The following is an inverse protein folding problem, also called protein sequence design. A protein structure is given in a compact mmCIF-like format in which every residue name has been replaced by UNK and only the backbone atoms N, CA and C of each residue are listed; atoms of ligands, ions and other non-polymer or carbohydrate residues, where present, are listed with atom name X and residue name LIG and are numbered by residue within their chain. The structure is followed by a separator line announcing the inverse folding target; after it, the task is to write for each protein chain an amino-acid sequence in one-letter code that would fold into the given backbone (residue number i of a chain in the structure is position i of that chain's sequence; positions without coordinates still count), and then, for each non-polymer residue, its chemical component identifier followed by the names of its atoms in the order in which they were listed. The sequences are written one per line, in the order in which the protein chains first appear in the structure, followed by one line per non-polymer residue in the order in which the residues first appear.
data_IF_038658734648
#
_entry.id   IF_038658734648
#
_cell.length_a   1.000
_cell.length_b   1.000
_cell.length_c   1.000
_cell.angle_alpha   90.00
_cell.angle_beta   90.00
_cell.angle_gamma   90.00
#
_symmetry.space_group_name_H-M   'P 1'
#
loop_
_entity.id
_entity.type
_entity.pdbx_description
1 polymer ?
#
# COMPACT_ATOMS: atom_id res chain seq x y z
N UNK A 1 -50.29 0.69 20.78
CA UNK A 1 -49.32 1.37 21.15
C UNK A 1 -48.12 0.24 19.69
N UNK A 2 -47.89 0.83 18.21
CA UNK A 2 -47.30 -0.06 17.63
C UNK A 2 -45.90 0.68 18.00
N UNK A 3 -44.55 -0.15 18.19
CA UNK A 3 -43.70 0.19 18.25
C UNK A 3 -42.97 0.80 17.12
N UNK A 4 -42.35 2.03 17.23
CA UNK A 4 -41.34 3.06 16.23
C UNK A 4 -40.28 1.67 15.71
N UNK A 5 -39.90 1.90 14.11
CA UNK A 5 -39.08 1.35 13.27
C UNK A 5 -38.09 1.50 13.46
N UNK A 6 -37.21 0.93 13.89
CA UNK A 6 -35.94 0.79 14.25
C UNK A 6 -34.79 1.70 12.98
N UNK A 7 -33.93 2.74 13.76
CA UNK A 7 -32.92 3.19 12.88
C UNK A 7 -31.80 2.29 12.49
N UNK A 8 -32.16 2.59 11.13
CA UNK A 8 -31.17 2.02 10.57
C UNK A 8 -29.56 2.44 10.75
N UNK A 9 -28.67 1.85 11.28
CA UNK A 9 -27.16 2.16 11.00
C UNK A 9 -26.56 2.99 10.16
N UNK A 10 -26.21 3.60 9.62
CA UNK A 10 -25.66 4.61 8.77
C UNK A 10 -24.59 3.43 7.57
N UNK A 11 -24.53 3.59 6.82
CA UNK A 11 -23.32 2.29 6.16
C UNK A 11 -21.79 2.70 6.32
N UNK A 12 -21.43 1.73 7.06
CA UNK A 12 -19.80 2.21 7.21
C UNK A 12 -19.59 2.94 6.27
N UNK A 13 -18.44 3.54 6.53
CA UNK A 13 -17.67 4.31 5.32
C UNK A 13 -16.70 3.78 4.48
N UNK A 14 -16.72 3.30 3.30
CA UNK A 14 -15.83 2.26 2.80
C UNK A 14 -14.51 2.95 1.95
N UNK A 15 -14.11 2.68 2.91
CA UNK A 15 -12.36 3.42 2.82
C UNK A 15 -12.29 3.40 0.50
N UNK A 16 -11.78 4.07 0.38
CA UNK A 16 -11.24 4.00 -1.49
C UNK A 16 -10.45 3.02 -1.89
N UNK A 17 -9.50 2.82 -0.68
CA UNK A 17 -8.50 1.48 -0.42
C UNK A 17 -8.94 0.68 0.56
N UNK A 18 -8.60 -0.51 0.54
CA UNK A 18 -8.40 -1.68 1.84
C UNK A 18 -6.82 -1.10 1.87
N UNK A 19 -6.29 -1.36 3.31
CA UNK A 19 -4.74 -1.40 4.06
C UNK A 19 -4.64 -2.18 5.17
N UNK A 20 -3.94 -2.64 5.56
CA UNK A 20 -3.56 -3.22 6.46
C UNK A 20 -3.76 -4.55 6.47
N UNK A 21 -3.52 -5.01 5.23
CA UNK A 21 -3.99 -6.72 5.10
C UNK A 21 -2.54 -7.55 4.83
N UNK A 22 -1.48 -6.83 4.88
CA UNK A 22 -0.23 -7.21 5.14
C UNK A 22 0.41 -8.86 5.52
N UNK A 23 -0.76 -8.70 6.92
CA UNK A 23 -0.47 -10.42 7.10
C UNK A 23 -0.64 -11.99 5.89
N UNK A 24 -1.37 -11.30 5.29
CA UNK A 24 -1.71 -12.06 4.62
C UNK A 24 -1.12 -12.28 2.49
N UNK A 25 -0.28 -11.41 3.15
CA UNK A 25 0.89 -11.29 1.86
C UNK A 25 1.82 -12.28 2.23
N UNK A 26 2.26 -13.41 0.56
CA UNK A 26 3.33 -13.69 0.99
C UNK A 26 4.81 -12.90 1.00
N UNK A 27 4.69 -11.86 0.74
CA UNK A 27 6.04 -11.18 0.60
C UNK A 27 6.26 -10.53 2.17
N UNK A 28 5.16 -10.36 2.92
CA UNK A 28 5.29 -10.45 4.51
C UNK A 28 5.72 -11.46 5.40
N UNK A 29 4.72 -12.77 4.35
CA UNK A 29 5.26 -13.97 5.18
C UNK A 29 6.50 -14.66 5.38
N UNK A 30 6.95 -14.57 3.82
CA UNK A 30 8.56 -15.24 3.97
C UNK A 30 9.30 -14.03 4.20
N UNK A 31 9.11 -12.81 4.32
CA UNK A 31 10.36 -11.73 5.20
C UNK A 31 10.10 -12.17 6.56
N UNK A 32 9.09 -12.71 7.33
CA UNK A 32 8.84 -12.78 9.08
C UNK A 32 9.79 -14.25 9.10
N UNK A 33 10.04 -15.08 7.92
CA UNK A 33 10.74 -16.05 7.76
C UNK A 33 12.14 -15.66 7.83
N UNK A 34 12.24 -14.71 7.07
CA UNK A 34 14.31 -14.78 7.02
C UNK A 34 14.31 -13.11 8.17
N UNK A 35 14.03 -12.89 8.89
CA UNK A 35 13.84 -12.21 10.22
C UNK A 35 14.40 -13.47 11.41
N UNK A 36 13.54 -14.04 10.93
CA UNK A 36 13.40 -15.28 12.14
C UNK A 36 14.74 -15.80 11.82
N UNK A 37 14.89 -16.17 10.73
CA UNK A 37 15.81 -17.58 10.92
C UNK A 37 17.72 -16.24 10.94
N UNK A 38 17.69 -15.05 10.20
CA UNK A 38 18.85 -14.18 10.55
C UNK A 38 19.30 -14.12 11.71
N UNK A 39 17.51 -14.05 12.42
CA UNK A 39 17.98 -13.69 13.88
C UNK A 39 18.64 -14.62 14.61
N UNK A 40 18.16 -16.16 14.48
CA UNK A 40 18.77 -17.54 15.26
C UNK A 40 20.08 -17.82 14.11
N UNK A 41 20.16 -17.55 13.72
CA UNK A 41 21.77 -17.55 12.78
C UNK A 41 22.35 -17.06 13.07
N UNK A 42 22.72 -15.46 13.61
CA UNK A 42 23.49 -14.69 14.18
C UNK A 42 23.43 -14.98 15.38
N UNK A 43 22.76 -15.22 16.53
CA UNK A 43 22.90 -15.99 17.80
C UNK A 43 23.75 -17.11 17.75
N UNK A 44 23.65 -17.95 16.93
CA UNK A 44 24.60 -19.47 16.76
C UNK A 44 26.08 -19.06 15.98
N UNK A 45 25.92 -18.83 14.92
CA UNK A 45 26.95 -18.77 14.24
C UNK A 45 27.90 -17.42 14.28
N UNK A 46 27.34 -16.21 14.82
CA UNK A 46 28.36 -14.73 14.78
C UNK A 46 28.58 -14.66 16.36
N UNK A 47 29.80 -13.58 15.87
CA UNK A 47 30.31 -13.53 17.29
C UNK A 47 29.23 -11.98 18.11
N UNK A 48 28.60 -12.09 19.29
CA UNK A 48 27.32 -11.36 19.84
C UNK A 48 27.77 -9.97 19.91
N UNK A 49 28.92 -9.62 19.68
CA UNK A 49 29.86 -8.27 19.65
C UNK A 49 30.28 -7.69 18.59
N UNK A 50 29.90 -8.68 17.50
CA UNK A 50 30.05 -8.23 16.11
C UNK A 50 28.88 -7.39 15.46
N UNK A 51 29.51 -6.52 14.80
CA UNK A 51 28.61 -5.24 14.26
C UNK A 51 27.83 -5.47 13.13
N UNK A 52 28.35 -6.94 12.97
CA UNK A 52 27.66 -7.37 11.38
C UNK A 52 26.36 -8.20 11.90
N UNK A 53 26.06 -8.38 13.08
CA UNK A 53 24.80 -9.29 13.70
C UNK A 53 24.04 -7.99 14.12
N UNK A 54 24.16 -6.98 14.43
CA UNK A 54 23.31 -6.02 14.14
C UNK A 54 22.83 -5.24 12.32
N UNK A 55 23.61 -5.30 12.21
CA UNK A 55 23.60 -5.19 10.42
C UNK A 55 22.54 -6.10 9.88
N UNK A 56 22.83 -7.28 9.96
CA UNK A 56 22.35 -8.77 9.23
C UNK A 56 20.76 -8.29 9.98
N UNK A 57 20.61 -8.38 11.44
CA UNK A 57 19.31 -8.19 11.85
C UNK A 57 18.45 -7.17 11.89
N UNK A 58 19.33 -5.83 11.89
CA UNK A 58 18.40 -5.06 11.24
C UNK A 58 18.21 -4.86 9.55
N UNK A 59 18.65 -5.35 9.16
CA UNK A 59 18.19 -5.18 7.68
C UNK A 59 17.11 -6.28 7.63
N UNK A 60 17.10 -6.93 7.97
CA UNK A 60 16.30 -8.08 8.11
C UNK A 60 14.88 -7.69 8.69
N UNK A 61 14.93 -6.84 10.07
CA UNK A 61 14.08 -6.32 10.64
C UNK A 61 13.40 -5.12 9.81
N UNK A 62 13.76 -4.61 9.10
CA UNK A 62 13.82 -3.51 8.29
C UNK A 62 12.75 -3.81 7.01
N UNK A 63 13.12 -5.03 5.68
CA UNK A 63 12.48 -5.10 5.22
C UNK A 63 11.55 -5.90 5.73
N UNK A 64 11.02 -6.58 7.03
CA UNK A 64 9.33 -6.96 7.39
C UNK A 64 9.04 -5.79 7.35
N UNK A 65 9.42 -4.98 8.38
CA UNK A 65 8.64 -3.62 8.61
C UNK A 65 8.28 -2.82 7.82
N UNK A 66 8.73 -2.50 7.08
CA UNK A 66 8.82 -1.92 5.38
C UNK A 66 7.19 -1.50 4.97
N UNK A 67 7.60 -3.10 4.89
CA UNK A 67 6.03 -3.78 3.86
C UNK A 67 4.82 -3.64 5.11
N UNK A 68 5.12 -4.08 6.35
CA UNK A 68 3.72 -3.65 7.25
C UNK A 68 3.44 -2.58 7.25
N UNK A 69 4.29 -1.34 6.95
CA UNK A 69 4.31 0.09 7.55
C UNK A 69 3.55 0.64 6.02
N UNK A 70 4.47 0.21 4.90
CA UNK A 70 3.57 0.53 3.32
C UNK A 70 2.36 0.15 3.15
N UNK A 71 1.74 -1.50 3.61
CA UNK A 71 0.90 -1.69 3.68
C UNK A 71 -0.51 -0.71 4.70
N UNK A 72 0.01 0.16 5.54
CA UNK A 72 -0.95 0.71 6.32
C UNK A 72 -1.00 2.00 6.31
N UNK A 73 -0.17 2.60 5.02
CA UNK A 73 -0.01 3.63 4.29
C UNK A 73 -0.73 4.12 3.18
N UNK A 74 -1.04 2.40 2.60
CA UNK A 74 -1.58 2.39 1.31
C UNK A 74 -3.16 3.38 1.49
N UNK A 75 -3.80 3.28 2.44
CA UNK A 75 -5.26 3.75 2.79
C UNK A 75 -4.90 5.64 2.45
N UNK A 76 -3.61 6.64 2.54
CA UNK A 76 -4.11 7.33 2.41
C UNK A 76 -2.69 7.66 1.34
N UNK A 77 -1.73 7.15 1.12
CA UNK A 77 -1.11 7.63 0.01
C UNK A 77 -0.02 6.26 -0.55
N UNK A 78 -0.37 6.36 -1.77
CA UNK A 78 0.41 5.40 -2.81
C UNK A 78 1.71 5.33 -3.05
N UNK A 79 1.67 7.10 -3.42
CA UNK A 79 3.43 7.10 -3.26
C UNK A 79 4.28 6.89 -1.70
N UNK A 80 3.85 6.86 -0.48
CA UNK A 80 4.15 6.62 0.85
C UNK A 80 4.71 4.90 0.79
N UNK A 81 3.59 4.38 0.50
CA UNK A 81 3.39 2.69 -0.12
C UNK A 81 4.15 1.93 -0.81
N UNK A 82 4.44 2.85 -2.19
CA UNK A 82 5.74 2.26 -3.10
C UNK A 82 7.28 2.80 -2.57
N UNK A 83 7.40 4.00 -2.10
CA UNK A 83 8.47 3.85 -1.47
C UNK A 83 8.88 2.90 -0.33
N UNK A 84 7.71 2.86 0.86
CA UNK A 84 8.59 1.96 1.99
C UNK A 84 8.81 0.86 1.61
N UNK A 85 7.79 0.10 0.29
CA UNK A 85 7.90 -1.59 -0.25
C UNK A 85 9.47 -1.16 -1.06
N UNK A 86 9.92 -0.69 -1.65
CA UNK A 86 11.58 -0.04 -2.19
C UNK A 86 12.27 -0.30 -1.44
N UNK A 87 12.52 0.73 0.33
CA UNK A 87 13.04 0.24 1.63
C UNK A 87 12.96 -1.27 1.55
N UNK A 88 11.86 -1.63 1.65
CA UNK A 88 11.79 -3.35 2.21
C UNK A 88 12.96 -4.26 1.35
N UNK A 89 12.43 -3.57 -0.10
CA UNK A 89 13.02 -4.87 -1.19
C UNK A 89 14.98 -4.02 -1.17
N UNK A 90 15.40 -3.06 -0.53
CA UNK A 90 16.78 -2.37 -0.45
C UNK A 90 17.31 -3.33 0.63
N UNK A 91 16.28 -3.42 1.90
CA UNK A 91 17.56 -4.01 3.14
C UNK A 91 17.72 -5.48 2.63
N UNK A 92 16.72 -5.94 1.74
CA UNK A 92 16.84 -7.71 1.55
C UNK A 92 18.03 -7.61 0.80
N UNK A 93 17.91 -6.58 0.07
CA UNK A 93 19.45 -6.51 -0.79
C UNK A 93 20.82 -6.65 0.15
N UNK A 94 20.92 -5.83 0.87
CA UNK A 94 22.03 -5.60 1.79
C UNK A 94 21.69 -7.12 2.62
N UNK A 95 21.15 -7.76 3.18
CA UNK A 95 21.40 -8.69 3.91
C UNK A 95 21.62 -10.01 2.84
N UNK A 96 21.31 -9.80 1.97
CA UNK A 96 21.99 -10.54 0.89
C UNK A 96 22.89 -10.83 0.92
N UNK A 97 23.32 -9.88 0.64
CA UNK A 97 25.34 -9.74 0.71
C UNK A 97 26.23 -9.74 1.74
N UNK A 98 25.23 -9.75 2.95
CA UNK A 98 25.91 -10.07 4.30
C UNK A 98 25.71 -11.61 4.50
N UNK A 99 24.58 -12.25 3.92
CA UNK A 99 25.37 -14.02 3.32
C UNK A 99 25.81 -14.34 2.63
N UNK A 100 26.08 -13.52 1.92
CA UNK A 100 27.23 -14.10 0.56
C UNK A 100 28.73 -13.52 1.21
N UNK A 101 28.63 -12.68 1.66
CA UNK A 101 29.94 -12.33 2.57
C UNK A 101 30.15 -13.28 3.55
N UNK A 102 29.25 -14.05 3.98
CA UNK A 102 29.75 -14.37 5.41
C UNK A 102 30.19 -15.52 4.87
N UNK A 103 29.52 -16.38 3.80
CA UNK A 103 29.69 -17.27 2.70
C UNK A 103 31.30 -17.27 2.58
N UNK A 104 31.64 -16.06 1.56
CA UNK A 104 32.99 -15.90 1.04
C UNK A 104 34.19 -16.14 2.39
N UNK A 105 33.68 -14.94 2.84
CA UNK A 105 34.91 -14.72 4.01
C UNK A 105 35.12 -16.19 4.48
N UNK A 106 34.67 -17.18 4.99
CA UNK A 106 34.80 -18.11 5.51
C UNK A 106 35.43 -19.23 4.44
N UNK A 107 35.39 -19.31 3.32
CA UNK A 107 35.75 -20.44 2.30
C UNK A 107 34.53 -21.37 2.44
N UNK A 108 33.44 -21.03 2.05
CA UNK A 108 32.06 -22.16 2.59
C UNK A 108 31.10 -21.77 1.00
N UNK A 109 30.74 -22.53 0.31
CA UNK A 109 30.12 -22.83 -0.91
C UNK A 109 28.93 -22.37 -1.02
N UNK A 110 28.58 -21.39 -1.72
CA UNK A 110 27.18 -20.90 -2.02
C UNK A 110 26.60 -22.10 -3.47
N UNK A 111 25.39 -22.51 -2.98
CA UNK A 111 24.60 -23.13 -3.79
C UNK A 111 24.59 -22.59 -4.79
N UNK A 112 24.75 -23.14 -6.20
CA UNK A 112 24.07 -23.29 -7.53
C UNK A 112 22.67 -22.81 -7.74
N UNK A 113 22.12 -21.45 -8.58
CA UNK A 113 21.16 -21.68 -8.36
C UNK A 113 19.96 -22.81 -8.88
N UNK A 114 20.31 -23.79 -9.27
CA UNK A 114 19.69 -24.59 -10.10
C UNK A 114 20.19 -25.69 -9.30
N UNK A 115 20.88 -26.07 -7.85
CA UNK A 115 21.19 -27.33 -7.05
C UNK A 115 19.97 -28.00 -6.23
N UNK A 116 19.95 -29.04 -5.90
CA UNK A 116 18.71 -29.63 -5.68
C UNK A 116 18.50 -29.48 -4.56
N UNK A 117 19.38 -28.97 -3.43
CA UNK A 117 18.82 -27.70 -2.32
C UNK A 117 18.11 -26.76 -2.29
N UNK A 118 18.57 -26.25 -3.29
CA UNK A 118 18.08 -24.34 -3.67
C UNK A 118 16.71 -25.20 -4.37
N UNK A 119 16.84 -25.80 -5.49
CA UNK A 119 15.53 -26.17 -6.07
C UNK A 119 14.40 -26.62 -4.63
N UNK A 120 14.35 -27.18 -3.93
CA UNK A 120 14.10 -28.05 -2.92
C UNK A 120 13.25 -26.62 -1.66
N UNK A 121 14.35 -26.29 -1.47
CA UNK A 121 13.43 -24.83 -0.80
C UNK A 121 12.92 -23.60 -1.36
N UNK A 122 13.05 -23.52 -2.83
CA UNK A 122 12.18 -23.26 -3.63
C UNK A 122 11.06 -24.11 -4.00
N UNK A 123 10.65 -24.85 -3.76
CA UNK A 123 9.63 -25.74 -4.26
C UNK A 123 8.51 -25.75 -3.76
N UNK A 124 9.03 -25.19 -1.89
CA UNK A 124 7.68 -25.22 -0.93
C UNK A 124 6.99 -24.31 -0.84
N UNK A 125 7.70 -22.98 -1.40
CA UNK A 125 6.59 -21.92 -1.99
C UNK A 125 5.55 -21.94 -3.40
N UNK A 126 6.22 -22.82 -3.93
CA UNK A 126 5.17 -23.24 -4.92
C UNK A 126 4.17 -24.42 -4.49
N UNK A 127 4.12 -24.75 -3.64
CA UNK A 127 3.64 -26.41 -3.11
C UNK A 127 2.40 -25.46 -2.61
N UNK A 128 2.62 -24.32 -1.58
CA UNK A 128 1.73 -23.67 -1.06
C UNK A 128 0.50 -22.92 -1.55
N UNK A 129 0.15 -23.36 -3.20
CA UNK A 129 -1.39 -22.82 -3.55
C UNK A 129 -1.91 -23.79 -3.99
N UNK A 130 -2.29 -24.76 -3.88
CA UNK A 130 -3.00 -25.46 -4.83
C UNK A 130 -4.31 -24.98 -5.35
N UNK A 131 -4.78 -23.98 -5.35
CA UNK A 131 -6.12 -23.43 -5.54
C UNK A 131 -5.91 -22.72 -6.76
N UNK A 132 -4.79 -21.89 -6.90
CA UNK A 132 -4.63 -20.56 -7.54
C UNK A 132 -2.68 -20.73 -7.84
N UNK A 133 -2.28 -21.38 -8.70
CA UNK A 133 -0.90 -21.63 -9.11
C UNK A 133 -0.47 -20.12 -9.63
N UNK A 134 -1.50 -19.70 -10.13
CA UNK A 134 -1.53 -18.23 -10.99
C UNK A 134 -1.05 -17.06 -9.91
N UNK A 135 -1.93 -17.40 -8.67
CA UNK A 135 -1.63 -16.15 -7.59
C UNK A 135 -0.77 -16.30 -6.35
N UNK A 136 0.82 -16.08 -6.14
CA UNK A 136 1.56 -16.80 -5.66
C UNK A 136 1.64 -15.54 -4.54
N UNK A 137 0.74 -15.04 -4.58
CA UNK A 137 0.54 -13.54 -3.69
C UNK A 137 0.39 -13.79 -2.41
N UNK A 138 -1.04 -14.32 -2.14
CA UNK A 138 -1.72 -14.49 -1.46
C UNK A 138 -2.22 -16.37 -0.58
N UNK A 139 -0.64 -16.54 -0.17
CA UNK A 139 -0.41 -17.77 0.23
C UNK A 139 -2.01 -18.26 1.27
N UNK A 140 -2.45 -19.05 1.65
CA UNK A 140 -3.64 -20.07 2.31
C UNK A 140 -2.88 -19.65 3.79
N UNK A 141 -4.57 -19.43 4.77
CA UNK A 141 -4.23 -18.90 6.28
C UNK A 141 -2.80 -19.78 6.55
N UNK A 142 -2.13 -19.84 7.42
CA UNK A 142 -1.43 -20.88 8.34
C UNK A 142 -0.47 -19.63 9.10
N UNK A 143 -0.37 -20.36 10.38
CA UNK A 143 0.73 -19.75 11.32
C UNK A 143 2.18 -19.41 11.25
N UNK A 144 2.86 -18.75 11.93
CA UNK A 144 4.09 -18.90 11.66
C UNK A 144 4.52 -20.09 12.01
N UNK A 145 4.23 -21.14 13.00
CA UNK A 145 5.12 -22.40 13.57
C UNK A 145 4.77 -23.06 12.37
N UNK A 146 3.63 -23.27 11.67
CA UNK A 146 3.13 -24.19 10.56
C UNK A 146 4.34 -24.03 9.05
N UNK A 147 4.23 -22.64 8.86
CA UNK A 147 5.43 -21.92 7.96
C UNK A 147 6.84 -22.72 8.14
N UNK A 148 7.23 -22.06 9.36
CA UNK A 148 8.25 -22.63 10.29
C UNK A 148 8.83 -24.26 9.71
N UNK A 149 7.62 -24.65 10.40
CA UNK A 149 8.04 -26.70 9.79
C UNK A 149 8.52 -26.96 8.63
N UNK A 150 7.73 -26.18 7.82
CA UNK A 150 8.07 -26.00 6.75
C UNK A 150 9.43 -25.98 6.06
N UNK A 151 10.37 -25.00 6.95
CA UNK A 151 11.18 -24.94 6.11
C UNK A 151 12.83 -25.17 6.97
N UNK A 152 11.85 -25.97 8.39
CA UNK A 152 12.85 -26.36 10.03
C UNK A 152 13.70 -27.20 8.93
N UNK A 153 13.71 -28.06 7.86
CA UNK A 153 14.92 -29.03 7.60
C UNK A 153 16.02 -28.07 7.40
N UNK A 154 15.95 -26.80 6.81
CA UNK A 154 17.26 -26.24 6.38
C UNK A 154 17.24 -25.24 7.59
N UNK A 155 16.28 -24.36 7.99
CA UNK A 155 16.64 -23.70 9.09
C UNK A 155 17.59 -23.92 10.23
N UNK A 156 16.66 -25.12 10.59
CA UNK A 156 17.14 -25.51 11.86
C UNK A 156 18.32 -26.18 11.83
N UNK A 157 19.14 -26.54 10.62
CA UNK A 157 20.18 -27.41 10.11
C UNK A 157 21.33 -27.16 11.08
N UNK A 158 22.46 -28.34 11.55
CA UNK A 158 23.62 -27.80 11.94
C UNK A 158 24.39 -27.16 11.75
N UNK A 159 24.60 -27.54 10.46
CA UNK A 159 25.48 -26.36 9.34
C UNK A 159 24.97 -25.54 9.02
N UNK A 160 26.03 -24.47 9.06
CA UNK A 160 25.80 -23.08 9.10
C UNK A 160 25.24 -22.43 7.29
N UNK A 161 26.26 -23.20 6.73
CA UNK A 161 26.22 -23.31 5.09
C UNK A 161 24.75 -23.95 4.45
N UNK A 162 24.24 -24.58 4.79
CA UNK A 162 22.71 -25.60 4.96
C UNK A 162 21.93 -24.05 5.19
N UNK A 163 21.91 -23.76 6.17
CA UNK A 163 21.01 -22.39 6.69
C UNK A 163 21.29 -21.35 6.09
N UNK A 164 22.51 -20.26 5.99
CA UNK A 164 22.38 -18.97 4.82
C UNK A 164 22.44 -19.86 3.80
N UNK A 165 22.52 -20.40 3.21
CA UNK A 165 21.85 -20.71 1.19
C UNK A 165 20.41 -20.90 1.69
N UNK A 166 19.90 -21.56 2.62
CA UNK A 166 18.61 -21.63 2.73
C UNK A 166 17.65 -20.24 2.70
N UNK A 167 18.29 -19.60 4.08
CA UNK A 167 18.18 -18.11 3.73
C UNK A 167 17.99 -17.18 2.50
N UNK A 168 19.30 -17.53 1.87
CA UNK A 168 19.68 -16.92 0.39
C UNK A 168 18.82 -17.18 -0.65
N UNK A 169 17.77 -18.46 -0.58
CA UNK A 169 16.80 -18.72 -1.38
C UNK A 169 15.52 -17.55 -1.12
N UNK A 170 15.66 -17.92 0.81
CA UNK A 170 14.27 -17.14 0.88
C UNK A 170 14.12 -15.86 0.17
N UNK A 171 15.33 -15.32 0.72
CA UNK A 171 15.78 -13.35 0.49
C UNK A 171 15.23 -13.31 -1.14
N UNK A 172 15.70 -14.25 -2.16
CA UNK A 172 15.71 -14.15 -3.65
C UNK A 172 13.82 -14.26 -3.80
N UNK A 173 13.21 -15.05 -3.06
CA UNK A 173 11.90 -14.88 -3.04
C UNK A 173 10.99 -13.90 -3.02
N UNK A 174 11.33 -13.52 -1.18
CA UNK A 174 10.48 -11.95 -1.43
C UNK A 174 11.12 -11.18 -1.49
N UNK A 175 12.31 -10.75 -2.58
CA UNK A 175 12.46 -9.96 -3.53
C UNK A 175 11.56 -10.01 -4.54
N UNK A 176 11.46 -11.09 -5.46
CA UNK A 176 11.23 -11.33 -6.27
C UNK A 176 9.31 -11.16 -5.87
N UNK A 177 8.69 -11.42 -4.81
CA UNK A 177 7.68 -11.43 -4.55
C UNK A 177 7.03 -9.45 -4.41
N UNK A 178 7.68 -9.33 -3.96
CA UNK A 178 8.23 -7.65 -3.64
C UNK A 178 8.55 -6.94 -5.06
N UNK A 179 8.66 -7.23 -6.10
CA UNK A 179 9.32 -6.92 -7.26
C UNK A 179 8.15 -6.61 -8.13
N UNK A 180 7.05 -8.27 -8.00
CA UNK A 180 5.46 -8.59 -8.66
C UNK A 180 4.46 -6.91 -7.71
N UNK A 181 4.66 -7.17 -6.72
CA UNK A 181 4.09 -5.98 -5.79
C UNK A 181 4.49 -4.67 -6.09
N UNK A 182 5.04 -4.29 -6.33
CA UNK A 182 5.40 -3.29 -7.15
C UNK A 182 5.08 -2.94 -8.40
N UNK A 183 5.69 -3.33 -9.27
CA UNK A 183 5.36 -3.34 -10.42
C UNK A 183 3.37 -3.65 -10.48
N UNK A 184 2.56 -4.00 -9.78
CA UNK A 184 1.32 -4.20 -9.65
C UNK A 184 0.41 -2.58 -9.07
N UNK A 185 1.40 -2.26 -8.09
CA UNK A 185 1.19 -0.97 -7.34
C UNK A 185 1.29 0.31 -8.82
N UNK A 186 2.39 0.24 -8.96
CA UNK A 186 2.65 1.00 -10.32
C UNK A 186 1.89 1.16 -11.36
N UNK A 187 1.52 -0.03 -12.14
CA UNK A 187 0.35 -0.11 -13.26
C UNK A 187 -0.96 0.31 -12.72
N UNK A 188 -1.24 0.50 -11.29
CA UNK A 188 -2.96 0.66 -10.56
C UNK A 188 -2.49 2.61 -10.58
N UNK A 189 -1.53 2.93 -10.54
CA UNK A 189 -0.84 3.88 -9.64
C UNK A 189 -1.53 4.78 -11.20
N UNK A 190 -0.43 4.17 -12.28
CA UNK A 190 -0.80 4.67 -14.08
C UNK A 190 -2.54 4.56 -14.46
N UNK A 191 -3.08 3.76 -14.34
CA UNK A 191 -4.67 3.41 -14.60
C UNK A 191 -5.30 4.24 -14.02
N UNK A 192 -5.40 3.88 -12.34
CA UNK A 192 -6.64 4.04 -11.81
C UNK A 192 -6.02 5.70 -11.03
N UNK A 193 -4.94 6.31 -11.51
CA UNK A 193 -4.23 7.49 -10.21
C UNK A 193 -3.69 7.24 -9.05
N UNK A 194 -3.29 8.42 -8.62
CA UNK A 194 -2.85 8.90 -7.44
C UNK A 194 -3.95 8.71 -6.51
N UNK A 195 -4.12 7.94 -5.34
CA UNK A 195 -5.09 8.37 -4.16
C UNK A 195 -5.42 9.70 -4.07
N UNK A 196 -4.70 10.70 -4.11
CA UNK A 196 -5.36 11.68 -4.24
C UNK A 196 -6.50 12.29 -5.58
N UNK A 197 -5.95 11.28 -6.22
CA UNK A 197 -7.07 11.89 -7.41
C UNK A 197 -8.19 11.31 -7.16
N UNK A 198 -8.53 10.20 -6.87
CA UNK A 198 -9.29 9.57 -6.56
C UNK A 198 -10.42 10.28 -5.42
N UNK A 199 -9.42 10.89 -4.35
CA UNK A 199 -10.16 11.42 -3.67
C UNK A 199 -11.03 12.91 -4.06
N UNK A 200 -10.16 13.40 -5.13
CA UNK A 200 -10.73 14.40 -5.26
C UNK A 200 -11.94 14.29 -6.39
N UNK A 201 -11.62 13.16 -7.17
CA UNK A 201 -13.09 12.39 -8.00
C UNK A 201 -13.89 12.62 -7.50
N UNK A 202 -13.74 11.57 -6.39
CA UNK A 202 -14.67 11.37 -5.17
C UNK A 202 -15.45 12.38 -4.43
N UNK A 203 -14.88 13.45 -4.47
CA UNK A 203 -15.53 14.99 -3.96
C UNK A 203 -16.09 15.49 -4.78
N UNK A 204 -15.96 15.80 -6.13
CA UNK A 204 -16.30 16.12 -7.15
C UNK A 204 -17.99 15.37 -7.21
N UNK A 205 -17.77 13.89 -7.37
CA UNK A 205 -19.16 13.00 -7.65
C UNK A 205 -19.80 13.39 -6.21
N UNK A 206 -19.40 13.86 -5.07
CA UNK A 206 -20.43 13.40 -3.77
C UNK A 206 -21.43 15.27 -4.52
N UNK A 207 -20.17 15.95 -4.62
CA UNK A 207 -20.97 17.55 -4.86
C UNK A 207 -21.92 17.56 -5.78
N UNK A 208 -21.56 16.35 -7.06
CA UNK A 208 -22.80 16.73 -7.98
C UNK A 208 -24.31 15.77 -7.14
N UNK A 209 -24.00 14.76 -6.17
CA UNK A 209 -24.73 14.15 -5.72
C UNK A 209 -25.37 14.67 -4.55
N UNK A 210 -25.15 15.69 -3.96
CA UNK A 210 -25.48 16.61 -3.07
C UNK A 210 -26.46 17.82 -4.13
N UNK A 211 -25.80 18.05 -5.34
CA UNK A 211 -27.38 19.01 -6.00
C UNK A 211 -28.22 18.58 -6.43
N UNK A 212 -28.26 17.10 -5.92
CA UNK A 212 -29.76 16.43 -6.79
C UNK A 212 -30.10 15.70 -5.67
N UNK A 213 -30.46 16.13 -4.38
CA UNK A 213 -31.55 15.86 -3.51
C UNK A 213 -32.86 15.87 -4.00
N UNK A 214 -33.55 14.76 -4.68
CA UNK A 214 -34.53 14.77 -5.27
C UNK A 214 -35.07 15.07 -6.53
N UNK A 215 -34.48 14.60 -7.59
CA UNK A 215 -35.56 15.36 -8.82
C UNK A 215 -36.31 14.08 -8.65
N UNK A 216 -37.79 13.63 -8.78
CA UNK A 216 -38.74 12.83 -9.10
C UNK A 216 -38.55 13.32 -11.03
N UNK A 217 -38.86 12.07 -11.96
CA UNK A 217 -38.61 12.80 -13.03
C UNK A 217 -40.08 13.43 -13.87
N UNK A 218 -40.76 13.65 -13.04
CA UNK A 218 -42.00 14.85 -13.09
C UNK A 218 -42.63 16.10 -12.90
N UNK A 219 -41.42 16.59 -12.20
CA UNK A 219 -41.26 18.17 -11.67
C UNK A 219 -40.99 18.67 -13.00
N UNK A 220 -41.56 20.09 -13.46
CA UNK A 220 -41.18 20.75 -14.61
C UNK A 220 -40.52 21.91 -14.35
N UNK A 221 -39.26 22.22 -14.46
CA UNK A 221 -38.24 23.09 -13.90
C UNK A 221 -38.83 24.10 -13.65
N UNK A 222 -38.40 24.35 -12.10
CA UNK A 222 -38.94 25.77 -11.64
C UNK A 222 -37.88 26.82 -11.71
N UNK A 223 -38.68 27.95 -12.15
CA UNK A 223 -37.85 29.12 -12.52
C UNK A 223 -36.97 29.37 -11.42
N UNK A 224 -35.11 29.40 -11.27
CA UNK A 224 -34.35 29.73 -10.28
C UNK A 224 -34.54 31.53 -10.97
N UNK A 225 -34.42 32.18 -9.71
CA UNK A 225 -34.76 33.99 -9.61
C UNK A 225 -34.05 34.29 -10.66
N UNK A 226 -34.08 35.26 -11.63
CA UNK A 226 -33.60 35.56 -12.94
C UNK A 226 -32.17 36.26 -12.31
N UNK A 227 -30.87 35.73 -12.64
CA UNK A 227 -29.93 36.24 -12.57
C UNK A 227 -29.41 37.45 -13.11
N UNK A 228 -29.14 38.34 -12.50
CA UNK A 228 -29.02 39.62 -12.84
C UNK A 228 -27.67 39.25 -14.12
N UNK A 229 -28.03 40.35 -15.37
CA UNK A 229 -27.02 39.96 -16.37
C UNK A 229 -25.80 41.32 -16.19
N UNK A 230 -24.67 40.78 -16.36
CA UNK A 230 -23.36 42.11 -15.70
C UNK A 230 -23.47 43.33 -16.84
N UNK A 231 -23.93 44.45 -16.47
CA UNK A 231 -23.80 45.78 -17.28
C UNK A 231 -22.76 46.04 -18.47
N UNK A 232 -21.17 45.16 -17.80
CA UNK A 232 -20.44 45.19 -18.76
C UNK A 232 -19.91 44.47 -20.00
N UNK A 233 -20.58 43.05 -19.54
CA UNK A 233 -20.39 42.16 -20.85
C UNK A 233 -21.31 41.71 -20.92
N UNK A 234 -22.95 41.80 -20.56
CA UNK A 234 -24.33 41.33 -20.94
C UNK A 234 -24.09 39.40 -20.57
N UNK A 235 -23.01 39.20 -19.63
CA UNK A 235 -23.18 37.49 -19.49
C UNK A 235 -24.06 37.71 -17.59
N UNK A 236 -24.92 36.46 -17.50
CA UNK A 236 -25.66 36.09 -16.58
C UNK A 236 -24.44 36.23 -15.40
N UNK A 237 -25.06 36.82 -14.34
CA UNK A 237 -23.86 36.90 -13.01
C UNK A 237 -24.41 35.49 -11.98
N UNK A 238 -22.83 35.24 -11.41
CA UNK A 238 -22.63 33.90 -10.90
C UNK A 238 -22.86 34.57 -9.45
N UNK A 239 -23.41 34.31 -8.22
CA UNK A 239 -23.57 34.42 -6.98
C UNK A 239 -22.72 33.67 -6.31
N UNK A 240 -21.49 34.10 -5.15
CA UNK A 240 -20.45 34.29 -5.15
C UNK A 240 -20.40 34.81 -3.34
N UNK A 241 -19.62 34.42 -2.41
CA UNK A 241 -19.57 34.82 -1.06
C UNK A 241 -18.09 35.07 -0.91
N UNK A 242 -17.85 37.04 -0.65
CA UNK A 242 -16.29 37.00 -0.15
C UNK A 242 -15.44 36.69 0.79
N UNK A 243 -14.47 36.36 0.54
CA UNK A 243 -13.55 35.43 1.25
C UNK A 243 -12.61 36.28 2.46
N UNK A 244 -12.72 37.44 1.83
CA UNK A 244 -11.79 38.18 2.81
C UNK A 244 -12.58 39.42 2.75
N UNK A 245 -11.96 40.74 3.68
CA UNK A 245 -12.55 42.40 3.27
C UNK A 245 -13.60 42.26 4.46
N UNK A 246 -14.24 44.01 4.70
CA UNK A 246 -15.07 44.52 5.39
C UNK A 246 -16.26 43.59 5.19
N UNK A 247 -16.77 43.08 4.35
CA UNK A 247 -18.07 42.59 3.90
C UNK A 247 -17.49 40.76 3.31
N UNK A 248 -16.81 39.80 4.22
CA UNK A 248 -16.57 38.41 4.39
C UNK A 248 -17.49 37.65 4.65
N UNK A 249 -18.13 37.08 4.11
CA UNK A 249 -19.34 36.14 4.43
C UNK A 249 -20.56 36.79 3.83
N UNK A 250 -20.47 37.78 3.28
CA UNK A 250 -22.00 38.29 2.69
C UNK A 250 -21.57 37.84 0.95
N UNK A 251 -22.94 36.86 0.33
CA UNK A 251 -23.13 37.09 -0.92
C UNK A 251 -22.74 38.62 -1.84
N UNK A 252 -22.70 38.46 -2.99
CA UNK A 252 -22.53 39.28 -3.81
C UNK A 252 -22.87 38.51 -5.58
N UNK A 253 -22.51 39.39 -6.28
CA UNK A 253 -22.91 38.70 -8.06
C UNK A 253 -21.65 39.11 -8.15
N UNK A 254 -21.05 38.08 -8.78
CA UNK A 254 -19.88 38.33 -9.52
C UNK A 254 -19.65 37.82 -11.63
N UNK A 255 -19.08 38.16 -12.11
CA UNK A 255 -19.09 38.36 -13.56
C UNK A 255 -18.72 36.50 -13.58
N UNK A 256 -18.85 35.66 -14.31
CA UNK A 256 -18.40 34.84 -14.98
C UNK A 256 -16.99 34.90 -15.51
N UNK A 257 -16.99 36.11 -16.22
CA UNK A 257 -15.57 36.39 -17.42
C UNK A 257 -14.23 37.00 -16.82
N UNK A 258 -14.50 36.63 -14.75
CA UNK A 258 -13.07 37.00 -14.30
C UNK A 258 -11.53 36.01 -14.45
N UNK A 259 -11.15 36.77 -15.05
CA UNK A 259 -10.29 38.21 -14.90
C UNK A 259 -10.85 38.89 -15.78
N UNK A 260 -11.33 38.79 -16.93
CA UNK A 260 -11.44 40.01 -17.97
C UNK A 260 -12.05 40.89 -17.81
N UNK A 261 -13.50 40.47 -17.06
CA UNK A 261 -14.04 41.29 -16.77
C UNK A 261 -14.89 41.17 -14.93
N UNK A 262 -14.20 42.49 -14.23
CA UNK A 262 -14.22 42.56 -12.63
C UNK A 262 -15.48 42.83 -12.15
N UNK A 263 -17.07 43.23 -12.68
CA UNK A 263 -17.77 43.72 -12.19
C UNK A 263 -18.46 42.68 -11.32
N UNK A 264 -19.19 43.40 -10.59
CA UNK A 264 -19.13 43.17 -9.47
C UNK A 264 -21.31 43.48 -8.72
N UNK A 265 -22.03 42.59 -8.40
CA UNK A 265 -23.33 43.63 -7.91
C UNK A 265 -23.38 43.14 -6.54
N UNK A 266 -24.27 43.68 -5.19
CA UNK A 266 -24.92 43.15 -4.25
C UNK A 266 -25.68 42.44 -4.57
N UNK A 267 -25.57 41.20 -3.57
CA UNK A 267 -26.67 40.36 -3.85
C UNK A 267 -28.15 40.38 -3.41
#
# INVERSE_FOLDING_TARGET
MNPAPSESTPPSRQRLRPAGGYRGTASFQTTTLIYDATWWFCEKFLDSRSRTVDQMVQAARSGRQNIAEGSRAAATSTQTELRLLNVARASLEELLLDFEDYLRHRHLPLWPPNSPEAQAVRAIARRGNPSDPSDPSHPPPQTDSQRWTLYAPWLDHADPVVRANAIICLIHQANYLLDRQLSALERAFIEDGGYREQLATARLAERQRRRHPGSHPSDPPHPSPPSPTCPRCHQPMVLRTARSGPHAGNPFWGCPSYPDCKHTLPA
#
